data_IF_875117523697
#
_entry.id   IF_875117523697
#
_cell.length_a   1.000
_cell.length_b   1.000
_cell.length_c   1.000
_cell.angle_alpha   90.00
_cell.angle_beta   90.00
_cell.angle_gamma   90.00
#
_symmetry.space_group_name_H-M   'P 1'
#
loop_
_entity.id
_entity.type
_entity.pdbx_description
1 polymer ?
#
# COMPACT_ATOMS: atom_id res chain seq x y z
N UNK A 1 19.11 12.07 -3.91
CA UNK A 1 17.69 12.04 -3.43
C UNK A 1 16.86 11.21 -4.35
N UNK A 2 15.85 10.11 -3.57
CA UNK A 2 15.47 9.74 -4.49
C UNK A 2 13.73 9.81 -4.29
N UNK A 3 13.26 10.01 -5.37
CA UNK A 3 11.94 10.64 -5.59
C UNK A 3 11.21 9.43 -5.65
N UNK A 4 9.18 9.26 -4.58
CA UNK A 4 8.67 8.53 -4.94
C UNK A 4 7.59 9.74 -5.02
N UNK A 5 6.60 9.79 -6.67
CA UNK A 5 5.95 10.08 -6.74
C UNK A 5 4.89 9.60 -7.28
N UNK A 6 3.65 9.82 -7.04
CA UNK A 6 2.14 8.93 -8.00
C UNK A 6 1.64 7.55 -6.67
N UNK A 7 0.98 7.04 -7.50
CA UNK A 7 0.05 5.83 -6.85
C UNK A 7 1.28 4.81 -6.59
N UNK A 8 1.01 4.13 -5.51
CA UNK A 8 2.07 2.63 -5.28
C UNK A 8 1.58 1.90 -5.43
N UNK A 9 1.60 0.77 -6.66
CA UNK A 9 1.38 -0.23 -7.16
C UNK A 9 2.85 -1.45 -6.81
N UNK A 10 2.26 -2.37 -7.10
CA UNK A 10 3.02 -4.21 -7.18
C UNK A 10 4.34 -3.74 -8.63
N UNK A 11 3.47 -3.41 -9.27
CA UNK A 11 3.89 -3.97 -10.55
C UNK A 11 3.73 -2.74 -11.75
N UNK A 12 4.63 -2.62 -13.00
CA UNK A 12 4.67 -1.26 -13.81
C UNK A 12 3.17 -1.38 -14.35
N UNK A 13 2.99 -2.68 -14.63
CA UNK A 13 1.78 -2.84 -15.56
C UNK A 13 0.16 -2.76 -14.90
N UNK A 14 0.38 -2.37 -13.85
CA UNK A 14 -0.99 -2.29 -12.82
C UNK A 14 -1.58 -1.08 -13.17
N UNK A 15 -2.22 -1.08 -14.65
CA UNK A 15 -2.29 0.04 -15.39
C UNK A 15 -3.67 1.11 -15.34
N UNK A 16 -3.76 1.45 -14.03
CA UNK A 16 -4.74 2.25 -13.68
C UNK A 16 -4.27 3.53 -13.54
N UNK A 17 -2.61 3.89 -13.49
CA UNK A 17 -2.29 5.06 -13.31
C UNK A 17 -1.72 5.64 -14.26
N UNK A 18 -2.73 6.45 -14.83
CA UNK A 18 -2.40 7.44 -15.69
C UNK A 18 -1.13 8.85 -15.19
N UNK A 19 -0.17 9.02 -14.93
CA UNK A 19 0.89 9.04 -14.84
C UNK A 19 2.22 8.82 -13.82
N UNK A 20 3.23 9.01 -13.14
CA UNK A 20 4.11 8.52 -12.19
C UNK A 20 3.74 7.62 -11.35
N UNK A 21 3.96 6.12 -11.22
CA UNK A 21 3.79 5.40 -10.23
C UNK A 21 5.03 4.83 -9.59
N UNK A 22 4.88 5.17 -7.87
CA UNK A 22 5.54 4.10 -7.11
C UNK A 22 5.45 2.55 -7.81
N UNK A 23 6.29 2.17 -8.02
CA UNK A 23 6.40 0.62 -8.50
C UNK A 23 7.23 -0.06 -7.52
N UNK A 24 6.84 -0.89 -6.32
CA UNK A 24 7.96 -1.61 -5.72
C UNK A 24 8.63 -2.27 -6.11
N UNK A 25 8.38 -3.02 -7.68
CA UNK A 25 9.33 -3.98 -8.47
C UNK A 25 10.52 -2.96 -8.88
N UNK A 26 10.33 -1.55 -8.95
CA UNK A 26 11.78 -1.02 -9.53
C UNK A 26 11.89 -0.18 -7.94
N UNK A 27 11.28 0.64 -7.10
CA UNK A 27 11.53 0.63 -6.28
C UNK A 27 12.57 0.07 -4.94
N UNK A 28 12.19 -0.98 -4.64
CA UNK A 28 13.27 -1.86 -4.11
C UNK A 28 14.30 -2.10 -4.01
N UNK A 29 14.98 -2.81 -5.63
CA UNK A 29 15.66 -2.83 -6.47
C UNK A 29 16.96 -1.49 -6.01
N UNK A 30 16.13 -0.39 -6.54
CA UNK A 30 16.88 0.81 -6.43
C UNK A 30 17.37 1.15 -5.00
N UNK A 31 16.92 1.18 -3.96
CA UNK A 31 17.02 1.25 -2.39
C UNK A 31 18.55 0.53 -2.15
N UNK A 32 18.28 -0.77 -2.66
CA UNK A 32 19.13 -1.73 -2.59
C UNK A 32 20.45 -1.59 -2.90
N UNK A 33 20.54 -0.99 -3.78
CA UNK A 33 21.79 -0.33 -5.10
C UNK A 33 22.35 0.59 -4.00
N UNK A 34 20.99 1.68 -3.54
CA UNK A 34 21.92 2.83 -2.86
C UNK A 34 22.29 2.45 -1.53
N UNK A 35 21.65 1.43 -0.82
CA UNK A 35 22.14 0.62 0.34
C UNK A 35 23.62 -0.03 0.17
N UNK A 36 24.31 -0.19 -0.70
CA UNK A 36 25.64 -1.32 -1.41
C UNK A 36 26.40 0.62 -1.41
N UNK A 37 25.86 0.98 -2.12
CA UNK A 37 27.05 1.87 -3.13
C UNK A 37 27.32 2.72 -2.15
N UNK A 38 29.04 2.57 -1.56
CA UNK A 38 29.56 3.04 -0.76
C UNK A 38 30.30 4.95 -0.98
N UNK A 39 29.89 5.54 -2.34
CA UNK A 39 29.47 7.19 -2.47
C UNK A 39 28.22 7.55 -1.79
N UNK A 40 27.58 7.01 -1.61
CA UNK A 40 26.02 7.13 -0.84
C UNK A 40 26.09 7.26 0.72
N UNK A 41 26.24 8.63 1.29
CA UNK A 41 26.39 8.26 2.64
C UNK A 41 24.51 8.56 3.64
N UNK A 42 23.91 8.77 3.09
CA UNK A 42 22.56 8.74 3.36
C UNK A 42 21.77 9.23 2.04
N UNK A 43 20.20 9.00 2.36
CA UNK A 43 19.09 8.95 1.63
C UNK A 43 18.29 9.86 2.09
N UNK A 44 17.77 11.07 1.15
CA UNK A 44 16.97 11.61 1.09
C UNK A 44 15.39 10.96 0.32
N UNK A 45 14.39 9.96 0.73
CA UNK A 45 13.29 9.70 0.57
C UNK A 45 12.18 10.94 -0.02
N UNK A 46 12.07 11.41 -1.32
CA UNK A 46 11.41 12.75 -1.92
C UNK A 46 9.63 12.11 -2.07
N UNK A 47 8.76 11.88 -0.86
CA UNK A 47 7.50 11.23 -0.81
C UNK A 47 6.59 12.27 -1.38
N UNK A 48 5.82 12.26 -2.40
CA UNK A 48 4.18 12.67 -3.11
C UNK A 48 3.57 11.80 -3.62
N UNK A 49 2.76 11.04 -2.56
CA UNK A 49 2.02 10.02 -2.87
C UNK A 49 0.76 9.85 -1.94
N UNK A 50 -0.79 9.65 -2.44
CA UNK A 50 -1.91 9.22 -1.99
C UNK A 50 -1.55 7.61 -0.96
N UNK A 51 -0.79 7.23 -1.18
CA UNK A 51 -0.89 5.47 -1.19
C UNK A 51 -0.86 4.94 -2.57
N UNK A 52 -1.72 3.75 -2.03
CA UNK A 52 -1.80 2.93 -2.72
C UNK A 52 -2.02 1.37 -2.55
N UNK A 53 -1.30 0.21 -3.13
CA UNK A 53 -1.32 -1.16 -2.25
C UNK A 53 -0.63 -0.83 -1.43
N UNK A 54 -1.30 -1.81 -0.47
CA UNK A 54 -0.77 -2.26 0.97
C UNK A 54 0.42 -3.25 0.76
N UNK A 55 0.36 -4.52 0.07
CA UNK A 55 1.19 -5.18 -0.70
C UNK A 55 2.79 -4.10 -1.22
N UNK A 56 2.51 -3.25 -2.11
CA UNK A 56 4.02 -2.65 -2.42
C UNK A 56 4.13 -1.54 -1.57
N UNK A 57 3.68 -0.68 -0.80
CA UNK A 57 3.65 -0.21 0.61
C UNK A 57 4.91 -0.96 1.66
N UNK A 58 4.00 -2.30 1.63
CA UNK A 58 4.57 -2.74 2.59
C UNK A 58 6.26 -3.22 2.44
N UNK A 59 6.53 -3.84 0.88
CA UNK A 59 7.92 -4.04 0.43
C UNK A 59 9.28 -2.57 0.40
N UNK A 60 8.43 -1.61 -0.02
CA UNK A 60 9.20 -0.38 0.22
C UNK A 60 9.78 0.01 1.64
N UNK A 61 8.38 -0.37 2.41
CA UNK A 61 8.80 -0.20 3.62
C UNK A 61 10.02 -0.83 4.38
N UNK A 62 9.89 -2.03 3.98
CA UNK A 62 10.98 -3.58 4.36
C UNK A 62 12.34 -2.84 3.62
N UNK A 63 12.11 -2.17 2.36
CA UNK A 63 13.62 -1.77 1.66
C UNK A 63 14.48 -0.16 2.45
N UNK A 64 12.79 0.39 2.76
CA UNK A 64 13.48 1.80 3.46
C UNK A 64 14.14 1.39 5.02
N UNK A 65 13.57 0.27 5.43
CA UNK A 65 13.88 -0.06 7.24
C UNK A 65 15.49 -0.84 6.97
N UNK A 66 15.81 -1.92 5.67
CA UNK A 66 16.69 -2.32 5.57
C UNK A 66 18.24 -1.16 5.10
N UNK A 67 17.76 -0.29 3.75
CA UNK A 67 18.64 0.79 4.07
C UNK A 67 18.86 1.49 5.15
N UNK A 68 18.11 2.06 6.08
CA UNK A 68 18.05 2.71 7.03
C UNK A 68 19.21 2.33 8.49
N UNK A 69 19.01 0.48 8.58
CA UNK A 69 20.05 -0.11 9.35
C UNK A 69 21.46 0.41 8.87
N UNK A 70 21.41 0.41 7.80
CA UNK A 70 22.84 0.76 6.97
C UNK A 70 23.50 2.22 6.78
N UNK A 71 22.82 3.15 6.35
CA UNK A 71 22.43 5.03 6.45
C UNK A 71 21.36 4.94 6.52
N UNK A 72 21.78 6.61 7.10
CA UNK A 72 20.80 7.66 7.25
C UNK A 72 19.66 7.53 6.24
N UNK A 73 18.26 8.12 6.37
CA UNK A 73 17.19 7.77 5.56
C UNK A 73 16.72 9.16 5.73
N UNK A 74 16.34 9.91 5.33
CA UNK A 74 15.31 10.98 5.84
C UNK A 74 14.32 11.46 4.90
N UNK A 75 13.00 11.37 5.06
CA UNK A 75 11.84 11.84 4.52
C UNK A 75 11.67 13.16 4.33
N UNK A 76 11.33 13.66 3.22
CA UNK A 76 10.91 15.15 2.83
C UNK A 76 9.87 14.60 2.18
N UNK A 77 8.61 15.03 2.83
CA UNK A 77 7.10 14.71 2.22
C UNK A 77 6.40 16.15 1.38
N UNK A 78 6.22 15.74 0.09
CA UNK A 78 5.59 16.83 -0.86
C UNK A 78 4.37 17.42 -0.35
N UNK A 79 3.17 17.68 -1.52
CA UNK A 79 1.93 17.72 -1.16
C UNK A 79 0.92 16.94 -0.43
N UNK A 80 1.10 15.56 -0.81
CA UNK A 80 0.74 14.18 -0.23
C UNK A 80 1.98 13.42 0.23
N UNK A 81 1.74 12.74 1.17
CA UNK A 81 2.32 11.84 1.79
C UNK A 81 1.38 10.80 2.81
N UNK A 82 -0.01 10.47 1.90
CA UNK A 82 -0.82 9.48 2.92
C UNK A 82 -0.83 8.22 2.70
N UNK A 83 -1.88 7.23 3.50
CA UNK A 83 -1.79 6.08 3.50
C UNK A 83 -0.85 5.43 3.71
N UNK A 84 -0.61 4.55 2.08
CA UNK A 84 0.87 4.01 1.82
C UNK A 84 1.89 4.66 1.64
N UNK A 85 1.66 6.14 1.01
CA UNK A 85 2.64 7.29 1.63
C UNK A 85 3.07 7.48 2.43
N UNK A 86 2.22 7.47 3.62
CA UNK A 86 2.58 7.61 5.36
C UNK A 86 3.40 6.27 5.74
N UNK A 87 3.18 5.04 4.74
CA UNK A 87 3.24 3.74 5.24
C UNK A 87 5.31 3.55 4.78
N UNK A 88 5.47 4.35 3.66
CA UNK A 88 7.04 3.74 3.37
C UNK A 88 7.89 4.81 3.74
N UNK A 89 7.41 5.95 4.30
CA UNK A 89 7.60 7.31 4.95
C UNK A 89 8.15 6.83 6.43
N UNK A 90 7.21 6.08 7.40
CA UNK A 90 7.43 5.83 8.77
C UNK A 90 8.49 5.22 9.67
N UNK A 91 9.18 4.56 8.71
CA UNK A 91 10.13 4.14 8.99
C UNK A 91 11.68 4.99 9.40
N UNK A 92 11.69 5.83 8.57
CA UNK A 92 13.02 7.02 8.29
C UNK A 92 13.14 7.44 9.81
N UNK A 93 14.43 7.97 9.49
CA UNK A 93 15.00 8.45 11.03
C UNK A 93 14.61 9.81 11.17
N UNK A 94 14.14 11.05 10.07
CA UNK A 94 13.84 11.87 9.93
C UNK A 94 12.46 11.81 9.52
N UNK A 95 11.25 13.00 9.45
CA UNK A 95 10.06 12.95 8.52
C UNK A 95 10.55 14.03 8.79
N UNK A 96 10.87 15.21 7.44
CA UNK A 96 10.05 16.66 6.92
C UNK A 96 8.88 16.71 6.19
N UNK A 97 7.74 17.73 6.83
CA UNK A 97 6.46 17.78 5.97
C UNK A 97 6.08 19.76 6.17
N UNK A 98 5.90 20.38 5.21
CA UNK A 98 4.92 21.41 5.33
C UNK A 98 3.82 21.59 6.05
N UNK A 99 3.40 22.72 6.73
CA UNK A 99 2.34 22.84 7.16
C UNK A 99 0.80 22.33 6.25
N UNK A 100 0.91 23.02 5.34
CA UNK A 100 0.12 22.11 4.12
C UNK A 100 0.06 20.69 3.68
N UNK A 101 1.00 19.84 3.84
CA UNK A 101 1.16 18.67 3.35
C UNK A 101 0.06 17.89 4.24
N UNK A 102 -0.81 17.25 2.90
CA UNK A 102 -2.13 15.61 3.39
C UNK A 102 -0.86 14.62 3.72
N UNK A 103 -1.40 13.80 5.20
CA UNK A 103 -0.16 13.20 5.17
C UNK A 103 -1.39 12.51 6.44
N UNK A 104 -0.54 11.44 6.75
CA UNK A 104 -1.38 10.09 8.23
C UNK A 104 -2.30 9.43 7.31
N UNK A 105 -3.61 9.00 7.20
CA UNK A 105 -4.54 8.52 6.64
C UNK A 105 -4.05 6.81 7.00
N UNK A 106 -3.63 6.60 8.76
CA UNK A 106 -3.07 5.74 8.86
C UNK A 106 -4.36 4.29 9.08
N UNK A 107 -4.69 3.80 7.16
CA UNK A 107 -6.16 3.51 7.22
C UNK A 107 -5.85 2.28 6.06
N UNK A 108 -6.71 1.41 6.48
CA UNK A 108 -6.70 0.29 4.88
C UNK A 108 -8.44 0.38 5.24
N UNK A 109 -8.72 0.00 3.62
CA UNK A 109 -9.80 -0.22 3.41
C UNK A 109 -9.99 -0.54 1.62
N UNK A 110 -10.83 -1.48 1.41
CA UNK A 110 -11.25 -2.11 0.11
C UNK A 110 -12.72 -1.71 -0.11
N UNK A 111 -12.59 -1.90 -1.49
CA UNK A 111 -13.75 -1.99 -2.44
C UNK A 111 -14.27 -2.97 -3.22
N UNK A 112 -15.54 -3.52 -3.11
CA UNK A 112 -15.48 -4.82 -3.54
C UNK A 112 -16.93 -4.45 -3.87
N UNK A 113 -17.22 -3.98 -5.02
CA UNK A 113 -19.04 -3.82 -6.17
C UNK A 113 -19.02 -4.83 -6.24
N UNK A 114 -20.71 -5.09 -5.76
CA UNK A 114 -21.87 -6.26 -5.97
C UNK A 114 -22.20 -5.64 -6.91
N UNK A 115 -22.32 -6.35 -8.23
CA UNK A 115 -22.97 -5.73 -9.82
C UNK A 115 -24.04 -7.18 -10.13
N UNK A 116 -23.98 -7.80 -8.79
CA UNK A 116 -24.97 -9.15 -9.43
C UNK A 116 -26.75 -8.87 -9.74
N UNK A 117 -27.01 -7.58 -9.23
CA UNK A 117 -28.18 -7.48 -9.71
C UNK A 117 -28.71 -6.68 -10.94
N UNK A 118 -27.54 -6.13 -11.20
CA UNK A 118 -27.18 -5.25 -12.91
C UNK A 118 -27.41 -6.48 -13.80
N UNK A 119 -26.35 -7.76 -13.72
CA UNK A 119 -25.81 -8.65 -14.27
C UNK A 119 -27.44 -9.77 -14.24
N UNK A 120 -27.78 -9.66 -13.15
CA UNK A 120 -29.33 -10.63 -13.35
C UNK A 120 -30.61 -10.52 -13.37
N UNK A 121 -30.88 -9.28 -12.68
CA UNK A 121 -32.26 -8.78 -12.89
C UNK A 121 -32.48 -8.04 -14.00
N UNK A 122 -31.30 -7.11 -14.52
CA UNK A 122 -31.54 -6.06 -15.47
C UNK A 122 -31.04 -6.75 -17.04
N UNK A 123 -30.13 -7.41 -17.06
CA UNK A 123 -29.50 -7.96 -18.19
C UNK A 123 -29.86 -9.59 -18.44
N UNK A 124 -30.50 -9.95 -17.20
CA UNK A 124 -31.31 -11.15 -17.59
C UNK A 124 -30.11 -12.45 -17.40
N UNK A 125 -28.67 -12.08 -17.15
CA UNK A 125 -27.92 -13.04 -17.11
C UNK A 125 -27.97 -13.76 -16.31
N UNK A 126 -28.02 -15.56 -16.81
CA UNK A 126 -27.68 -16.70 -15.68
C UNK A 126 -26.27 -17.19 -16.14
N UNK A 127 -25.68 -17.66 -14.16
CA UNK A 127 -24.33 -17.79 -14.11
C UNK A 127 -25.08 -19.80 -13.63
N UNK A 128 -23.74 -20.14 -14.58
CA UNK A 128 -23.92 -21.64 -13.81
C UNK A 128 -22.37 -21.76 -13.14
N UNK A 129 -22.21 -22.75 -12.13
CA UNK A 129 -20.73 -22.60 -11.55
C UNK A 129 -20.04 -24.13 -11.12
N UNK A 130 -19.21 -24.48 -11.83
CA UNK A 130 -18.70 -26.00 -10.95
C UNK A 130 -17.34 -25.40 -9.97
N UNK A 131 -17.55 -25.86 -8.63
CA UNK A 131 -16.90 -25.68 -7.79
C UNK A 131 -15.72 -27.07 -7.39
N UNK A 132 -14.53 -26.53 -7.30
CA UNK A 132 -13.84 -27.95 -6.26
C UNK A 132 -13.51 -27.98 -5.03
N UNK A 133 -13.81 -26.79 -4.21
CA UNK A 133 -14.15 -26.21 -3.29
C UNK A 133 -15.42 -25.28 -2.56
N UNK A 134 -15.37 -24.99 -1.38
CA UNK A 134 -16.26 -23.76 -0.56
C UNK A 134 -16.18 -22.03 -1.53
N UNK A 135 -14.23 -22.15 -1.10
CA UNK A 135 -14.56 -20.35 -1.97
C UNK A 135 -13.95 -20.67 -3.27
N UNK A 136 -13.89 -21.57 -3.69
CA UNK A 136 -13.40 -21.48 -5.18
C UNK A 136 -13.83 -20.25 -6.06
N UNK A 137 -15.13 -20.05 -5.60
CA UNK A 137 -15.70 -18.67 -6.50
C UNK A 137 -15.42 -17.34 -5.26
N UNK A 138 -14.97 -17.49 -4.81
CA UNK A 138 -14.50 -15.77 -3.96
C UNK A 138 -14.55 -14.73 -4.32
N UNK A 139 -15.06 -13.64 -4.64
CA UNK A 139 -14.77 -12.74 -5.02
C UNK A 139 -15.37 -12.83 -6.82
N UNK A 140 -16.39 -13.64 -6.94
CA UNK A 140 -17.16 -13.83 -8.13
C UNK A 140 -17.95 -12.50 -7.95
N UNK A 141 -18.44 -11.66 -9.45
CA UNK A 141 -19.34 -10.59 -9.63
C UNK A 141 -20.73 -11.24 -9.70
N UNK A 142 -21.21 -12.56 -9.92
CA UNK A 142 -22.41 -13.07 -9.91
C UNK A 142 -23.24 -13.04 -8.90
N UNK A 143 -22.52 -12.73 -7.58
CA UNK A 143 -23.48 -13.21 -6.18
C UNK A 143 -22.86 -12.13 -5.38
N UNK A 144 -23.33 -11.90 -4.41
CA UNK A 144 -22.87 -11.01 -3.15
C UNK A 144 -21.91 -11.74 -2.59
N UNK A 145 -21.55 -11.38 -1.80
CA UNK A 145 -20.01 -12.09 -0.32
C UNK A 145 -21.39 -12.55 0.46
N UNK A 146 -21.34 -13.75 0.67
CA UNK A 146 -22.13 -14.26 1.82
C UNK A 146 -21.23 -13.60 3.14
N UNK A 147 -21.80 -14.35 4.63
CA UNK A 147 -21.28 -13.84 5.84
C UNK A 147 -20.01 -14.13 5.71
N UNK A 148 -19.75 -15.53 5.83
CA UNK A 148 -18.02 -15.83 5.77
C UNK A 148 -17.38 -15.42 5.14
N UNK A 149 -17.81 -14.47 3.70
CA UNK A 149 -16.72 -14.14 3.09
C UNK A 149 -16.74 -12.75 3.39
N UNK A 150 -17.59 -12.27 3.87
CA UNK A 150 -17.45 -10.91 4.28
C UNK A 150 -16.56 -10.80 5.93
N UNK A 151 -16.48 -12.04 6.63
CA UNK A 151 -15.83 -12.18 7.82
C UNK A 151 -14.41 -12.29 7.43
N UNK A 152 -14.20 -12.74 6.30
CA UNK A 152 -12.92 -13.33 6.47
C UNK A 152 -12.30 -11.79 5.72
N UNK A 153 -13.51 -10.98 4.96
CA UNK A 153 -12.57 -9.48 4.24
C UNK A 153 -12.37 -8.83 5.78
N UNK A 154 -13.32 -8.31 6.17
CA UNK A 154 -13.05 -7.92 7.81
C UNK A 154 -12.01 -8.00 8.42
N UNK A 155 -11.70 -9.67 8.57
CA UNK A 155 -10.12 -9.96 9.42
C UNK A 155 -9.13 -9.57 8.54
N UNK A 156 -9.56 -9.88 7.06
CA UNK A 156 -8.36 -9.14 6.35
C UNK A 156 -7.87 -7.44 6.75
N UNK A 157 -9.01 -6.76 6.63
CA UNK A 157 -8.62 -5.46 6.47
C UNK A 157 -7.97 -4.99 8.30
N UNK A 158 -8.37 -5.70 9.37
CA UNK A 158 -8.33 -5.74 10.47
C UNK A 158 -6.74 -5.89 10.68
N UNK A 159 -6.14 -7.15 10.20
CA UNK A 159 -5.03 -7.79 10.07
C UNK A 159 -3.99 -6.40 9.60
N UNK A 160 -4.52 -6.00 8.47
CA UNK A 160 -3.72 -4.46 7.75
C UNK A 160 -3.63 -3.32 8.40
N UNK A 161 -4.90 -3.21 9.40
CA UNK A 161 -4.73 -1.87 10.27
C UNK A 161 -3.87 -2.01 11.38
N UNK A 162 -3.86 -3.31 11.76
CA UNK A 162 -2.81 -3.60 12.86
C UNK A 162 -1.54 -3.66 12.93
N UNK A 163 -1.01 -3.87 11.58
CA UNK A 163 0.00 -4.04 10.91
C UNK A 163 0.35 -3.00 10.31
N UNK A 164 -0.08 -2.19 9.68
CA UNK A 164 0.33 -0.36 9.98
C UNK A 164 0.01 0.44 10.94
N UNK A 165 -0.67 0.12 11.85
CA UNK A 165 -0.31 0.90 12.92
C UNK A 165 0.98 0.60 13.96
N UNK A 166 1.25 -0.90 13.83
CA UNK A 166 2.84 -1.32 14.33
C UNK A 166 3.74 -0.70 13.65
N UNK A 167 3.78 -0.58 12.43
CA UNK A 167 4.99 0.08 11.75
C UNK A 167 4.62 1.26 11.84
N UNK A 168 4.21 2.10 12.31
CA UNK A 168 4.04 3.55 12.87
C UNK A 168 4.73 3.73 13.88
N UNK A 169 3.89 2.87 15.07
CA UNK A 169 4.44 3.20 16.09
C UNK A 169 6.10 2.42 16.35
N UNK A 170 6.48 1.20 15.62
CA UNK A 170 7.84 0.86 15.55
C UNK A 170 8.69 1.88 14.76
N UNK A 171 8.33 2.84 13.79
CA UNK A 171 9.16 3.88 13.23
C UNK A 171 9.00 5.50 13.75
N UNK A 172 8.19 5.66 14.68
CA UNK A 172 8.18 6.71 14.76
C UNK A 172 8.15 6.61 17.00
N UNK A 173 8.22 5.74 17.37
CA UNK A 173 8.17 5.17 18.79
C UNK A 173 7.40 5.96 19.56
N UNK A 174 6.24 5.86 19.29
CA UNK A 174 4.93 6.19 19.33
C UNK A 174 4.09 4.71 19.98
N UNK A 175 3.46 5.20 21.00
CA UNK A 175 2.03 3.67 21.58
C UNK A 175 1.53 3.52 20.51
N UNK A 176 1.16 2.09 20.12
CA UNK A 176 -0.34 2.20 19.47
C UNK A 176 -1.45 2.03 20.54
N UNK A 177 -2.55 3.10 20.42
CA UNK A 177 -3.69 3.36 21.41
C UNK A 177 -5.15 2.39 20.81
#
# INVERSE_FOLDING_TARGET
VYYAYGDIVSDAEDGMSQGSAICSGNVVPDLEELMDDDDVKAVVLRVNSPGGSAYASEQIWRAVTRLKAKKPVVVSMGTYAASGGYYISCAANYIYAEPTTLTGSIGIFGMFPDVSGLLTDKLGLKFDQVKTNRYSNFGTTSRPFNEEEMQYLTNMIDRGYKTFTKRVSDGRKIPVE
#
